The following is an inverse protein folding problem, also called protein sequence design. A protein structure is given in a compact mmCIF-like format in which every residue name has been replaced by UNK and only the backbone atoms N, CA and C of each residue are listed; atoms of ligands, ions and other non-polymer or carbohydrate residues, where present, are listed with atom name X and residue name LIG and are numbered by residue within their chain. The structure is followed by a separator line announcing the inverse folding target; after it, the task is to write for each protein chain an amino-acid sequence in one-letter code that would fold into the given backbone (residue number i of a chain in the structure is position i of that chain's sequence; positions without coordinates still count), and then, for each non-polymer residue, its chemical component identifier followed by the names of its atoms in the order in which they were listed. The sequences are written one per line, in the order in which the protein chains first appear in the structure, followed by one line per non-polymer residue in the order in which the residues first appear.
data_IF_112039252437
#
_entry.id   IF_112039252437
#
_cell.length_a   1.000
_cell.length_b   1.000
_cell.length_c   1.000
_cell.angle_alpha   90.00
_cell.angle_beta   90.00
_cell.angle_gamma   90.00
#
_symmetry.space_group_name_H-M   'P 1'
#
loop_
_entity.id
_entity.type
_entity.pdbx_description
1 polymer ?
#
# COMPACT_ATOMS: atom_id res chain seq x y z
N UNK A 1 -13.30 -15.49 6.01
CA UNK A 1 -11.75 -14.81 5.80
C UNK A 1 -12.51 -14.27 4.84
N UNK A 2 -11.79 -12.63 4.54
CA UNK A 2 -12.20 -12.02 3.24
C UNK A 2 -11.01 -12.21 2.27
N UNK A 3 -11.07 -12.62 1.16
CA UNK A 3 -10.45 -12.38 -0.05
C UNK A 3 -10.35 -11.03 -0.30
N UNK A 4 -8.89 -10.64 -0.88
CA UNK A 4 -9.16 -9.10 -1.84
C UNK A 4 -7.72 -9.50 -2.79
N UNK A 5 -7.72 -9.24 -3.39
CA UNK A 5 -6.83 -9.62 -4.90
C UNK A 5 -5.98 -8.13 -5.24
N UNK A 6 -4.89 -8.31 -5.07
CA UNK A 6 -3.72 -7.11 -5.27
C UNK A 6 -3.71 -6.67 -6.48
N UNK A 7 -4.12 -6.90 -7.55
CA UNK A 7 -4.41 -6.47 -9.47
C UNK A 7 -5.92 -5.99 -8.76
N UNK A 8 -6.55 -5.71 -8.22
CA UNK A 8 -7.78 -4.75 -7.90
C UNK A 8 -7.77 -3.27 -7.21
N UNK A 9 -5.96 -3.35 -6.91
CA UNK A 9 -5.66 -2.31 -5.76
C UNK A 9 -5.14 -1.17 -6.69
N UNK A 10 -5.54 0.17 -6.31
CA UNK A 10 -4.90 1.16 -7.04
C UNK A 10 -3.68 1.07 -7.07
N UNK A 11 -2.37 1.17 -8.06
CA UNK A 11 -1.13 1.40 -7.80
C UNK A 11 -0.83 0.15 -6.48
N UNK A 12 -1.88 -1.10 -6.51
CA UNK A 12 -1.03 -2.00 -5.28
C UNK A 12 -1.37 -1.27 -3.52
N UNK A 13 -1.81 -0.30 -3.53
CA UNK A 13 -2.18 0.41 -2.15
C UNK A 13 -3.78 -0.50 -1.53
N UNK A 14 -3.12 -1.24 -0.64
CA UNK A 14 -3.97 -1.90 0.14
C UNK A 14 -4.24 -1.92 1.75
N UNK A 15 -3.54 -0.56 2.32
CA UNK A 15 -3.36 -0.17 3.15
C UNK A 15 -3.77 1.25 3.29
N UNK A 16 -4.14 2.01 3.74
CA UNK A 16 -4.04 3.66 3.88
C UNK A 16 -5.66 4.45 3.70
N UNK A 17 -6.30 5.57 3.48
CA UNK A 17 -7.41 6.04 3.05
C UNK A 17 -8.16 5.91 1.95
N UNK A 18 -7.63 4.53 1.35
CA UNK A 18 -8.29 4.46 -0.45
C UNK A 18 -9.19 3.58 -0.26
N UNK A 19 -9.71 3.66 -1.67
CA UNK A 19 -10.92 2.52 -1.96
C UNK A 19 -10.24 2.24 -3.68
N UNK A 20 -10.87 0.76 -3.26
CA UNK A 20 -10.29 -0.32 -2.91
C UNK A 20 -9.24 -0.35 -1.49
N UNK A 21 -9.59 -0.84 -0.44
CA UNK A 21 -8.41 -1.01 0.45
C UNK A 21 -8.51 -2.27 1.26
N UNK A 22 -7.81 -3.19 1.98
CA UNK A 22 -7.84 -3.98 2.49
C UNK A 22 -7.90 -3.54 4.14
N UNK A 23 -7.17 -2.85 4.74
CA UNK A 23 -7.39 -2.52 5.81
C UNK A 23 -7.20 -0.59 5.62
N UNK A 24 -8.37 0.11 5.70
CA UNK A 24 -8.54 1.70 5.55
C UNK A 24 -8.49 2.49 6.82
N UNK A 25 -7.40 3.24 6.97
CA UNK A 25 -6.63 4.15 7.85
C UNK A 25 -5.70 4.88 7.47
N UNK A 26 -5.71 5.89 8.35
CA UNK A 26 -5.24 7.21 7.95
C UNK A 26 -3.74 7.18 8.65
N UNK A 27 -3.46 6.64 9.45
CA UNK A 27 -2.51 5.91 10.10
C UNK A 27 -1.18 5.87 9.41
N UNK A 28 -1.16 4.81 8.04
CA UNK A 28 0.13 4.63 7.39
C UNK A 28 -0.63 4.01 6.11
N UNK A 29 0.31 4.29 5.03
CA UNK A 29 -0.02 3.83 3.83
C UNK A 29 0.89 2.37 3.87
N UNK A 30 0.30 1.46 2.62
CA UNK A 30 1.03 0.31 2.21
C UNK A 30 0.84 -0.20 1.17
N UNK A 31 1.47 -0.25 -0.07
CA UNK A 31 1.35 -0.74 -1.58
C UNK A 31 2.63 -1.93 -1.66
N UNK A 32 2.14 -2.78 -2.49
CA UNK A 32 3.21 -3.52 -3.37
C UNK A 32 3.56 -3.24 -4.49
N UNK A 33 4.36 -2.38 -4.99
CA UNK A 33 4.44 -1.54 -6.34
C UNK A 33 5.80 -2.44 -7.07
N UNK A 34 5.82 -2.03 -8.44
CA UNK A 34 6.85 -2.68 -9.92
C UNK A 34 7.09 -1.41 -10.31
N UNK A 35 8.72 -1.47 -10.12
CA UNK A 35 9.33 -0.03 -10.29
C UNK A 35 10.06 -0.69 -12.02
N UNK A 36 10.08 0.17 -12.88
CA UNK A 36 10.55 -0.18 -14.05
C UNK A 36 12.01 0.94 -13.27
N UNK A 37 13.10 0.31 -14.52
CA UNK A 37 14.61 1.06 -13.67
C UNK A 37 14.44 2.28 -14.49
N UNK A 38 14.95 3.53 -13.26
CA UNK A 38 15.27 4.39 -13.61
C UNK A 38 13.61 5.50 -13.19
N UNK A 39 12.99 4.37 -12.58
CA UNK A 39 11.35 4.89 -11.53
C UNK A 39 12.06 5.80 -10.39
N UNK A 40 11.64 7.05 -10.56
CA UNK A 40 11.51 7.90 -9.35
C UNK A 40 10.47 7.65 -8.48
N UNK A 41 10.29 8.07 -7.11
CA UNK A 41 9.30 8.35 -6.06
C UNK A 41 9.23 9.56 -5.96
N UNK A 42 8.65 10.68 -5.48
CA UNK A 42 8.59 11.89 -4.69
C UNK A 42 8.94 11.63 -3.23
N UNK A 43 9.33 12.73 -2.88
CA UNK A 43 9.81 12.54 -1.24
C UNK A 43 8.53 12.17 -0.60
N UNK A 44 9.15 11.25 0.85
CA UNK A 44 7.96 11.00 1.87
C UNK A 44 8.96 10.85 2.59
N UNK A 45 8.15 10.75 3.92
CA UNK A 45 8.68 10.89 5.66
C UNK A 45 7.75 9.98 6.09
N UNK A 46 8.72 9.07 6.98
CA UNK A 46 7.97 7.93 8.06
C UNK A 46 8.84 8.13 9.46
N UNK A 47 7.80 8.44 9.95
CA UNK A 47 7.89 8.27 11.89
C UNK A 47 8.09 7.31 12.60
N UNK A 48 6.92 6.47 12.47
CA UNK A 48 6.83 5.39 13.63
C UNK A 48 5.69 4.06 12.73
N UNK A 49 6.29 2.77 12.97
CA UNK A 49 5.38 1.79 11.87
C UNK A 49 4.96 1.12 12.99
N UNK A 50 3.16 0.08 11.94
CA UNK A 50 3.05 -1.39 12.91
C UNK A 50 3.35 -2.08 11.43
N UNK A 51 3.58 -3.14 11.64
CA UNK A 51 3.88 -4.32 10.73
C UNK A 51 2.50 -4.91 9.86
N UNK A 52 2.48 -5.00 8.77
CA UNK A 52 1.65 -5.58 7.95
C UNK A 52 2.07 -6.56 6.87
N UNK A 53 1.72 -8.10 6.89
CA UNK A 53 2.59 -8.83 6.06
C UNK A 53 1.37 -9.21 4.91
N UNK A 54 2.21 -9.45 4.05
CA UNK A 54 1.66 -9.77 2.76
C UNK A 54 2.28 -10.75 1.95
N UNK A 55 1.59 -11.47 1.49
CA UNK A 55 1.94 -13.18 1.15
C UNK A 55 1.27 -13.91 -0.36
#
# INVERSE_FOLDING_TARGET
MKKFLLEKMVRGWFVGDFEPTVLKTNAVEVAIQKYSKGTKEEWHYHKIATEITAI
#
